data_IF_887248066252
#
_entry.id   IF_887248066252
#
_cell.length_a   1.000
_cell.length_b   1.000
_cell.length_c   1.000
_cell.angle_alpha   90.00
_cell.angle_beta   90.00
_cell.angle_gamma   90.00
#
_symmetry.space_group_name_H-M   'P 1'
#
loop_
_entity.id
_entity.type
_entity.pdbx_description
1 polymer ?
#
# COMPACT_ATOMS: atom_id res chain seq x y z
N UNK A 1 12.39 53.07 -37.67
CA UNK A 1 10.87 52.41 -37.83
C UNK A 1 10.48 50.59 -37.46
N UNK A 2 9.73 51.07 -36.92
CA UNK A 2 8.97 49.36 -36.55
C UNK A 2 9.07 48.83 -37.83
N UNK A 3 9.13 47.39 -37.27
CA UNK A 3 8.67 46.18 -38.01
C UNK A 3 8.56 45.08 -37.52
N UNK A 4 7.80 44.60 -36.50
CA UNK A 4 7.79 43.49 -35.79
C UNK A 4 7.12 42.24 -36.60
N UNK A 5 7.92 40.84 -37.04
CA UNK A 5 7.64 39.63 -37.78
C UNK A 5 7.35 38.84 -36.88
N UNK A 6 6.82 38.75 -35.78
CA UNK A 6 6.09 37.68 -35.87
C UNK A 6 6.25 35.93 -35.60
N UNK A 7 6.14 35.92 -34.43
CA UNK A 7 6.29 34.56 -33.53
C UNK A 7 5.15 33.64 -34.06
N UNK A 8 5.27 32.71 -34.64
CA UNK A 8 5.07 31.50 -34.85
C UNK A 8 5.50 30.25 -33.80
N UNK A 9 4.96 30.11 -32.66
CA UNK A 9 5.07 28.94 -31.99
C UNK A 9 3.91 27.90 -32.81
N UNK A 10 4.62 27.14 -33.30
CA UNK A 10 4.21 26.33 -33.67
C UNK A 10 3.99 24.92 -32.57
N UNK A 11 2.67 25.50 -31.95
CA UNK A 11 1.87 24.35 -30.59
C UNK A 11 1.53 23.26 -31.77
N UNK A 12 2.26 22.48 -31.59
CA UNK A 12 2.12 20.52 -31.89
C UNK A 12 0.84 20.48 -30.85
N UNK A 13 -0.09 20.45 -31.71
CA UNK A 13 -1.50 19.84 -31.28
C UNK A 13 -1.10 18.31 -30.33
N UNK A 14 -0.91 17.78 -29.11
CA UNK A 14 -0.93 17.11 -28.23
C UNK A 14 -2.34 16.81 -28.66
N UNK A 15 -2.61 16.10 -29.36
CA UNK A 15 -3.47 14.95 -29.86
C UNK A 15 -3.90 14.66 -28.33
N UNK A 16 -5.27 14.78 -27.98
CA UNK A 16 -5.52 14.35 -27.03
C UNK A 16 -5.92 12.51 -26.75
N UNK A 17 -4.57 12.24 -26.37
CA UNK A 17 -4.50 10.69 -26.09
C UNK A 17 -5.82 10.41 -25.26
N UNK A 18 -6.77 9.72 -26.06
CA UNK A 18 -7.60 8.80 -25.11
C UNK A 18 -6.90 7.80 -24.54
N UNK A 19 -5.87 8.23 -23.22
CA UNK A 19 -4.88 7.67 -22.43
C UNK A 19 -6.15 6.37 -21.66
N UNK A 20 -5.92 5.32 -23.11
CA UNK A 20 -6.37 4.15 -22.14
C UNK A 20 -5.72 3.66 -20.83
N UNK A 21 -6.23 3.13 -19.54
CA UNK A 21 -5.48 3.03 -18.56
C UNK A 21 -4.75 1.78 -19.22
N UNK A 22 -3.51 1.56 -18.21
CA UNK A 22 -2.56 1.10 -18.87
C UNK A 22 -0.71 0.49 -17.82
N UNK A 23 -0.26 -0.20 -17.26
CA UNK A 23 0.70 -0.72 -16.91
C UNK A 23 1.56 0.49 -16.87
N UNK A 24 1.81 1.50 -18.26
CA UNK A 24 3.21 2.27 -18.22
C UNK A 24 2.34 3.49 -17.69
N UNK A 25 1.75 3.85 -16.99
CA UNK A 25 1.24 5.04 -16.24
C UNK A 25 1.76 4.77 -14.80
N UNK A 26 2.54 5.79 -14.59
CA UNK A 26 3.31 5.85 -13.07
C UNK A 26 2.73 5.53 -12.14
N UNK A 27 3.12 5.42 -10.66
CA UNK A 27 2.08 5.32 -9.59
C UNK A 27 1.31 5.93 -9.53
N UNK A 28 1.97 7.72 -9.57
CA UNK A 28 1.35 8.79 -9.06
C UNK A 28 -0.19 8.74 -9.77
N UNK A 29 0.04 8.62 -10.92
CA UNK A 29 -1.00 9.03 -12.24
C UNK A 29 -2.23 8.05 -11.73
N UNK A 30 -1.54 6.60 -11.46
CA UNK A 30 -2.57 5.28 -10.92
C UNK A 30 -3.33 5.57 -9.10
N UNK A 31 -2.33 6.11 -8.42
CA UNK A 31 -2.95 6.76 -7.06
C UNK A 31 -4.15 8.07 -7.46
N UNK A 32 -3.37 8.62 -7.88
CA UNK A 32 -4.68 10.06 -8.23
C UNK A 32 -5.90 9.76 -8.45
N UNK A 33 -5.60 9.12 -9.90
CA UNK A 33 -6.88 8.14 -10.43
C UNK A 33 -8.40 8.30 -9.51
N UNK A 34 -9.42 8.72 -9.60
CA UNK A 34 -10.83 8.05 -8.95
C UNK A 34 -11.11 6.87 -9.50
N UNK A 35 -10.65 6.79 -10.64
CA UNK A 35 -11.01 5.41 -11.52
C UNK A 35 -10.54 4.09 -11.59
N UNK A 36 -9.31 4.77 -10.99
CA UNK A 36 -8.35 3.42 -10.50
C UNK A 36 -8.40 2.57 -9.19
N UNK A 37 -8.01 1.57 -8.74
CA UNK A 37 -7.85 1.02 -7.44
C UNK A 37 -6.96 -0.14 -7.63
N UNK A 38 -5.51 0.59 -7.44
CA UNK A 38 -4.80 -0.59 -6.90
C UNK A 38 -5.30 -1.48 -5.38
N UNK A 39 -5.04 -2.82 -5.78
CA UNK A 39 -4.80 -3.63 -4.44
C UNK A 39 -3.56 -4.54 -3.84
N UNK A 40 -2.98 -3.16 -3.20
CA UNK A 40 -1.49 -3.92 -3.13
C UNK A 40 -1.70 -4.83 -1.87
N UNK A 41 -0.72 -5.66 -2.12
CA UNK A 41 -0.70 -6.99 -0.45
C UNK A 41 -0.47 -5.78 0.53
N UNK A 42 -0.12 -6.93 2.10
CA UNK A 42 -0.13 -6.07 3.42
C UNK A 42 0.82 -6.78 3.81
N UNK A 43 1.53 -6.19 4.42
CA UNK A 43 3.00 -6.56 5.47
C UNK A 43 2.61 -5.99 6.90
N UNK A 44 2.34 -7.19 7.96
CA UNK A 44 2.29 -7.27 9.18
C UNK A 44 3.24 -6.46 10.06
N UNK A 45 2.40 -5.61 10.55
CA UNK A 45 3.48 -4.75 11.51
C UNK A 45 2.75 -4.27 13.11
N UNK A 46 2.40 -5.38 13.61
CA UNK A 46 1.42 -5.37 14.54
C UNK A 46 -0.41 -5.59 13.86
N UNK A 47 -0.02 -5.08 12.87
CA UNK A 47 -1.02 -4.54 12.25
C UNK A 47 -1.31 -4.82 9.85
N UNK A 48 -2.33 -4.59 9.79
CA UNK A 48 -1.52 -4.65 8.25
C UNK A 48 -2.31 -3.69 7.94
N UNK A 49 -0.76 -3.47 7.16
CA UNK A 49 -0.46 -2.15 6.31
C UNK A 49 -0.38 -2.37 4.99
N UNK A 50 -0.79 -1.91 3.98
CA UNK A 50 -0.31 -2.01 2.49
C UNK A 50 0.81 -1.12 1.60
N UNK A 51 1.66 -2.38 1.59
CA UNK A 51 2.47 -2.21 0.49
C UNK A 51 3.07 -0.79 -0.18
N UNK A 52 2.36 -0.17 -0.29
CA UNK A 52 2.44 1.03 -1.20
C UNK A 52 2.33 2.47 -0.40
N UNK A 53 1.66 1.69 1.14
CA UNK A 53 2.34 3.16 2.49
C UNK A 53 3.81 2.40 3.18
N UNK A 54 4.06 1.56 3.10
CA UNK A 54 5.69 1.49 3.36
C UNK A 54 6.80 1.90 2.26
N UNK A 55 8.11 2.38 3.55
CA UNK A 55 9.19 2.60 2.55
C UNK A 55 10.50 1.54 3.26
N UNK A 56 10.80 1.71 2.81
CA UNK A 56 12.91 0.67 3.19
C UNK A 56 13.48 1.73 4.43
N UNK A 57 13.72 0.86 5.22
CA UNK A 57 14.44 1.84 6.40
C UNK A 57 15.29 0.90 6.72
N UNK A 58 16.79 0.98 6.26
CA UNK A 58 17.46 -0.27 6.30
C UNK A 58 17.81 -1.35 6.23
N UNK A 59 17.49 -2.46 7.10
CA UNK A 59 16.84 -3.50 6.87
C UNK A 59 15.31 -3.98 7.63
N UNK A 60 14.77 -2.71 7.81
CA UNK A 60 13.17 -2.94 8.29
C UNK A 60 12.33 -2.27 6.87
N UNK A 61 10.87 -2.53 7.19
CA UNK A 61 10.13 -1.98 6.28
C UNK A 61 9.46 -0.54 7.50
N UNK A 62 9.15 0.25 7.61
CA UNK A 62 8.84 1.31 7.95
C UNK A 62 7.44 2.18 7.63
N UNK A 63 6.24 2.62 8.29
CA UNK A 63 4.91 3.37 7.27
C UNK A 63 5.70 4.16 6.74
N UNK A 64 5.41 5.13 5.83
CA UNK A 64 5.51 6.61 5.28
C UNK A 64 5.37 7.49 6.49
N UNK A 65 4.23 7.18 7.05
CA UNK A 65 3.47 8.17 7.76
C UNK A 65 2.94 7.72 9.35
N UNK A 66 3.12 8.31 10.70
CA UNK A 66 2.79 8.03 11.63
C UNK A 66 1.16 7.31 11.53
N UNK A 67 1.14 6.55 12.20
CA UNK A 67 -0.58 5.88 12.02
C UNK A 67 -1.07 5.91 13.79
N UNK A 68 -2.52 6.12 13.87
CA UNK A 68 -3.10 6.13 14.54
C UNK A 68 -3.21 5.02 15.67
N UNK A 69 -2.51 4.69 16.68
CA UNK A 69 -2.74 4.13 17.88
C UNK A 69 -4.11 4.30 18.41
N UNK A 70 -5.05 3.07 19.00
CA UNK A 70 -6.55 2.93 19.18
C UNK A 70 -6.58 2.53 19.99
N UNK A 71 -7.22 2.68 21.01
CA UNK A 71 -8.11 1.52 22.32
C UNK A 71 -9.09 1.97 22.71
N UNK A 72 -9.95 0.51 22.57
CA UNK A 72 -11.21 0.28 23.19
C UNK A 72 -11.33 0.83 24.67
N UNK A 73 -12.33 1.98 24.99
CA UNK A 73 -12.56 2.52 26.49
C UNK A 73 -14.06 1.91 26.06
N UNK A 74 -14.30 0.97 27.98
CA UNK A 74 -15.38 1.08 28.35
C UNK A 74 -16.14 1.81 28.89
N UNK A 75 -17.15 2.63 29.25
CA UNK A 75 -17.77 3.24 29.52
C UNK A 75 -19.02 3.04 30.84
N UNK A 76 -18.92 1.51 30.72
CA UNK A 76 -19.87 0.90 31.70
C UNK A 76 -21.00 0.48 31.14
N UNK A 77 -21.72 -0.66 30.89
CA UNK A 77 -22.69 -1.09 30.06
C UNK A 77 -22.25 -1.39 28.32
N UNK A 78 -23.00 -1.38 27.49
CA UNK A 78 -22.72 -2.11 26.19
C UNK A 78 -21.28 -0.25 25.48
N UNK A 79 -21.74 -0.13 26.35
CA UNK A 79 -20.94 1.43 25.10
C UNK A 79 -19.39 1.20 25.37
N UNK A 80 -18.96 0.82 24.43
CA UNK A 80 -17.78 0.72 23.47
C UNK A 80 -17.19 1.87 22.36
N UNK A 81 -16.20 2.52 23.17
CA UNK A 81 -15.82 3.67 21.82
C UNK A 81 -14.26 3.28 21.98
N UNK A 82 -13.67 3.75 20.12
CA UNK A 82 -12.66 3.52 19.99
C UNK A 82 -11.72 4.75 19.61
N UNK A 83 -10.91 5.15 20.70
CA UNK A 83 -9.84 6.40 21.07
C UNK A 83 -9.11 6.30 20.27
N UNK A 84 -8.38 7.61 19.91
CA UNK A 84 -6.90 7.45 19.42
C UNK A 84 -6.25 8.14 20.44
N UNK A 85 -5.31 7.09 20.94
CA UNK A 85 -4.56 7.54 21.94
C UNK A 85 -2.90 7.88 21.62
N UNK A 86 -2.38 7.75 20.56
CA UNK A 86 -1.30 8.13 19.85
C UNK A 86 -1.35 7.90 18.64
N UNK A 87 0.04 8.30 18.13
CA UNK A 87 0.31 8.28 16.79
C UNK A 87 1.97 7.99 16.48
N UNK A 88 2.42 6.92 15.92
CA UNK A 88 3.38 6.11 15.81
C UNK A 88 3.86 5.50 13.97
N UNK A 89 5.01 5.53 13.92
CA UNK A 89 5.60 4.98 12.81
C UNK A 89 5.78 3.28 13.21
N UNK A 90 4.90 2.86 12.46
CA UNK A 90 5.20 0.96 12.70
C UNK A 90 6.37 0.58 12.01
N UNK A 91 7.17 -0.48 12.85
CA UNK A 91 8.19 -0.65 11.68
C UNK A 91 8.36 -2.17 12.03
N UNK A 92 8.62 -2.96 11.00
CA UNK A 92 9.20 -4.91 11.17
C UNK A 92 10.39 -5.08 10.56
N UNK A 93 11.20 -5.99 10.41
CA UNK A 93 12.20 -6.19 10.04
C UNK A 93 11.86 -7.03 8.30
N UNK A 94 12.67 -6.66 7.50
CA UNK A 94 12.08 -7.25 6.38
C UNK A 94 12.51 -8.66 6.57
N UNK A 95 13.68 -9.59 6.86
CA UNK A 95 14.05 -10.85 7.33
C UNK A 95 13.34 -11.11 8.86
N UNK A 96 12.57 -12.48 9.00
CA UNK A 96 11.51 -11.94 9.95
C UNK A 96 12.02 -14.09 10.71
N UNK A 97 11.89 -13.85 12.13
CA UNK A 97 11.86 -15.43 12.51
C UNK A 97 10.58 -15.32 13.18
N UNK A 98 10.07 -15.98 13.56
CA UNK A 98 8.22 -16.45 14.46
C UNK A 98 8.65 -17.61 14.84
N UNK A 99 8.77 -17.76 15.98
CA UNK A 99 8.19 -19.06 16.65
C UNK A 99 7.04 -19.29 16.93
N UNK A 100 6.60 -20.68 16.18
CA UNK A 100 5.12 -20.91 16.04
C UNK A 100 5.23 -22.36 16.95
N UNK A 101 4.03 -22.78 16.91
CA UNK A 101 3.94 -24.08 17.98
C UNK A 101 3.28 -25.06 16.84
N UNK A 102 4.36 -26.37 16.60
CA UNK A 102 3.89 -26.81 15.59
C UNK A 102 3.70 -28.66 16.57
N UNK A 103 2.10 -28.84 16.19
CA UNK A 103 1.90 -29.61 16.54
C UNK A 103 1.43 -30.73 16.29
N UNK A 104 1.98 -32.07 16.19
CA UNK A 104 1.66 -33.47 15.84
C UNK A 104 1.25 -34.42 17.13
N UNK A 105 -0.05 -35.29 16.15
CA UNK A 105 -0.05 -36.84 17.11
C UNK A 105 0.75 -37.74 16.88
N UNK A 106 0.73 -38.24 18.08
CA UNK A 106 1.93 -39.45 18.26
C UNK A 106 0.96 -40.16 19.55
N UNK A 107 0.74 -41.62 19.01
CA UNK A 107 -0.59 -42.44 19.72
C UNK A 107 -1.18 -42.42 20.63
N UNK A 108 -2.01 -41.07 20.51
CA UNK A 108 -3.11 -40.68 21.05
C UNK A 108 -2.84 -39.39 22.06
N UNK A 109 -1.62 -39.04 22.07
CA UNK A 109 -1.12 -37.88 22.71
C UNK A 109 -0.35 -37.18 21.62
N UNK A 110 -1.16 -35.23 22.18
CA UNK A 110 -1.27 -34.21 21.38
C UNK A 110 0.85 -33.35 21.60
N UNK A 111 1.24 -33.53 20.94
CA UNK A 111 2.55 -33.23 21.12
C UNK A 111 3.24 -31.87 20.40
N UNK A 112 3.36 -30.66 21.11
CA UNK A 112 3.91 -29.87 20.54
C UNK A 112 5.05 -29.15 20.37
N UNK A 113 5.89 -28.30 19.57
CA UNK A 113 7.18 -28.46 19.83
C UNK A 113 7.23 -26.46 19.10
N UNK A 114 8.06 -25.66 20.14
CA UNK A 114 8.25 -24.61 19.32
C UNK A 114 9.05 -25.03 18.24
N UNK A 115 9.02 -24.03 17.08
CA UNK A 115 9.55 -24.12 15.47
C UNK A 115 9.76 -22.68 15.61
N UNK A 116 10.50 -22.40 14.71
CA UNK A 116 11.53 -21.21 14.26
C UNK A 116 11.06 -21.19 12.54
N UNK A 117 10.30 -20.11 12.54
CA UNK A 117 9.87 -19.99 11.18
C UNK A 117 10.01 -18.82 10.39
N UNK A 118 11.16 -18.79 9.35
CA UNK A 118 11.98 -17.10 8.92
C UNK A 118 11.09 -17.27 7.47
N UNK A 119 10.96 -16.08 7.33
CA UNK A 119 10.09 -16.00 6.16
C UNK A 119 10.76 -14.24 6.00
N UNK A 120 10.42 -13.60 5.20
CA UNK A 120 11.18 -12.29 4.20
C UNK A 120 9.90 -11.71 3.63
N UNK A 121 9.73 -10.68 3.99
CA UNK A 121 8.88 -9.18 2.90
C UNK A 121 9.41 -8.86 1.52
N UNK A 122 9.47 -9.16 0.65
CA UNK A 122 9.96 -8.67 -0.33
C UNK A 122 9.55 -7.68 -1.22
N UNK A 123 10.47 -6.45 -1.31
CA UNK A 123 10.98 -5.63 -1.46
C UNK A 123 9.91 -4.87 -2.59
N UNK A 124 9.90 -5.51 -3.73
CA UNK A 124 9.05 -5.63 -4.70
C UNK A 124 8.08 -6.63 -5.31
N UNK A 125 6.64 -6.14 -5.08
CA UNK A 125 5.71 -7.15 -5.08
C UNK A 125 5.01 -6.75 -6.62
N UNK A 126 4.15 -7.38 -7.47
CA UNK A 126 3.40 -7.28 -8.34
C UNK A 126 1.91 -6.29 -7.60
N UNK A 127 1.25 -5.55 -8.15
CA UNK A 127 0.13 -5.09 -7.63
C UNK A 127 -0.89 -5.57 -8.48
N UNK A 128 -2.48 -5.71 -8.63
CA UNK A 128 -3.54 -5.81 -9.17
C UNK A 128 -3.73 -4.98 -9.31
N UNK A 129 -4.06 -3.51 -10.89
CA UNK A 129 -4.79 -2.43 -10.69
C UNK A 129 -6.03 -2.51 -11.34
N UNK A 130 -7.08 -2.33 -10.48
CA UNK A 130 -8.72 -2.45 -10.96
C UNK A 130 -9.41 -0.93 -11.33
N UNK A 131 -10.00 -1.38 -12.52
CA UNK A 131 -10.99 -0.05 -13.17
C UNK A 131 -12.49 -0.22 -12.17
N UNK A 132 -12.56 0.94 -11.00
CA UNK A 132 -13.81 0.73 -10.58
C UNK A 132 -14.95 1.61 -11.58
N UNK A 133 -16.29 0.25 -11.36
CA UNK A 133 -17.03 0.46 -12.67
C UNK A 133 -18.47 0.95 -10.98
N UNK A 134 -19.17 2.22 -11.67
CA UNK A 134 -19.88 3.04 -10.95
C UNK A 134 -20.97 2.97 -11.67
N UNK A 135 -21.99 2.48 -11.74
CA UNK A 135 -23.30 2.45 -12.26
C UNK A 135 -24.29 2.81 -10.57
N UNK A 136 -25.58 3.62 -11.39
CA UNK A 136 -26.84 3.98 -9.94
C UNK A 136 -26.97 2.68 -9.04
N UNK A 137 -27.06 1.43 -9.42
CA UNK A 137 -27.55 0.66 -8.53
C UNK A 137 -26.20 -0.58 -8.09
N UNK A 138 -24.65 -0.49 -8.81
CA UNK A 138 -23.66 -1.83 -9.04
C UNK A 138 -22.43 -1.02 -8.94
N UNK A 139 -21.38 -1.60 -7.86
CA UNK A 139 -20.20 -1.26 -7.74
C UNK A 139 -19.82 -2.18 -8.15
N UNK A 140 -18.45 -2.88 -9.33
CA UNK A 140 -18.08 -3.31 -9.70
C UNK A 140 -16.65 -2.84 -10.16
N UNK A 141 -15.73 -4.14 -10.17
CA UNK A 141 -14.52 -3.79 -10.15
C UNK A 141 -14.31 -4.69 -11.57
N UNK A 142 -13.30 -4.29 -12.39
CA UNK A 142 -12.52 -5.05 -13.29
C UNK A 142 -11.55 -5.11 -13.38
N UNK A 143 -10.48 -6.25 -13.59
CA UNK A 143 -9.16 -6.36 -13.77
C UNK A 143 -8.29 -5.25 -14.69
N UNK A 144 -7.87 -4.17 -14.90
CA UNK A 144 -6.78 -3.84 -15.96
C UNK A 144 -5.81 -4.32 -16.13
N UNK A 145 -4.87 -4.42 -15.15
CA UNK A 145 -3.65 -4.97 -15.57
C UNK A 145 -2.74 -5.33 -14.21
N UNK A 146 -1.68 -5.39 -13.96
CA UNK A 146 -0.74 -6.27 -13.16
C UNK A 146 0.32 -5.65 -13.14
N UNK A 147 0.86 -4.48 -12.30
CA UNK A 147 2.21 -4.16 -11.77
C UNK A 147 2.91 -3.58 -11.31
N UNK A 148 4.74 -4.02 -11.33
CA UNK A 148 5.47 -4.03 -10.55
C UNK A 148 5.57 -2.77 -9.17
N UNK A 149 5.62 -3.18 -7.81
CA UNK A 149 5.93 -1.75 -7.33
C UNK A 149 7.06 -2.36 -6.15
N UNK A 150 8.10 -1.55 -6.37
CA UNK A 150 9.21 -1.68 -5.91
C UNK A 150 8.93 -0.90 -4.46
N UNK A 151 9.39 -0.77 -3.03
CA UNK A 151 9.12 -0.33 -1.55
C UNK A 151 10.03 1.10 -1.78
N UNK A 152 10.14 2.15 -2.33
CA UNK A 152 11.26 3.43 -1.80
C UNK A 152 11.76 3.63 -0.55
N UNK A 153 12.76 4.10 -1.10
CA UNK A 153 13.59 4.11 0.57
C UNK A 153 12.78 5.52 1.39
N UNK A 154 12.67 5.22 2.55
CA UNK A 154 12.57 6.20 3.72
C UNK A 154 12.87 7.98 3.41
N UNK A 155 13.97 7.47 3.01
CA UNK A 155 14.84 9.15 2.73
C UNK A 155 14.00 9.70 1.43
N UNK A 156 13.39 8.72 0.55
CA UNK A 156 13.15 9.38 -1.24
C UNK A 156 11.68 10.18 -0.94
N UNK A 157 10.96 9.56 0.32
CA UNK A 157 9.64 9.99 0.72
C UNK A 157 9.23 11.13 0.64
N UNK A 158 8.84 12.20 -0.23
CA UNK A 158 8.64 13.58 0.32
C UNK A 158 7.53 14.03 0.99
N UNK A 159 7.81 14.18 2.25
CA UNK A 159 6.34 14.30 2.97
C UNK A 159 5.95 16.00 2.65
N UNK A 160 4.79 15.30 2.28
CA UNK A 160 4.11 16.34 2.16
C UNK A 160 3.32 17.08 3.53
N UNK A 161 4.25 19.27 3.55
CA UNK A 161 3.74 19.38 4.60
C UNK A 161 2.82 19.85 4.78
#
# INVERSE_FOLDING_TARGET
MKKIIALFLGILSTSAIAHAYSADMSWDEINRSKYLHPKAPTVYMGRSIDYMFVCQDGDRLRTQKPVDITETRSYGGDRMEVVVVGREYLSTPIDYVHTVEDCFWNTNQRICKDVDVYGSYPLTVTIPVYKRISNRNVEREELLFRKSYTVPSCNDVVQPH
#
